data_IF_256467228195
#
_entry.id   IF_256467228195
#
_cell.length_a   1.000
_cell.length_b   1.000
_cell.length_c   1.000
_cell.angle_alpha   90.00
_cell.angle_beta   90.00
_cell.angle_gamma   90.00
#
_symmetry.space_group_name_H-M   'P 1'
#
loop_
_entity.id
_entity.type
_entity.pdbx_description
1 polymer ?
#
# COMPACT_ATOMS: atom_id res chain seq x y z
N UNK A 1 -46.24 43.73 17.47
CA UNK A 1 -44.77 44.22 16.69
C UNK A 1 -43.97 42.57 17.26
N UNK A 2 -44.74 41.20 17.98
CA UNK A 2 -44.09 40.57 17.74
C UNK A 2 -44.58 39.15 17.05
N UNK A 3 -45.32 39.37 16.20
CA UNK A 3 -45.24 38.42 15.16
C UNK A 3 -43.92 38.21 14.22
N UNK A 4 -43.01 39.30 13.80
CA UNK A 4 -41.79 39.16 13.11
C UNK A 4 -40.61 38.64 13.60
N UNK A 5 -40.64 38.89 15.13
CA UNK A 5 -39.77 38.15 15.89
C UNK A 5 -39.26 36.22 15.91
N UNK A 6 -40.60 35.64 15.62
CA UNK A 6 -41.10 34.53 15.38
C UNK A 6 -40.22 33.70 14.37
N UNK A 7 -40.06 34.50 13.33
CA UNK A 7 -39.27 33.83 12.02
C UNK A 7 -37.80 34.01 11.68
N UNK A 8 -37.44 34.82 12.90
CA UNK A 8 -35.77 35.05 12.95
C UNK A 8 -35.47 33.68 13.64
N UNK A 9 -36.12 33.12 14.59
CA UNK A 9 -35.65 31.75 15.41
C UNK A 9 -36.00 30.68 14.38
N UNK A 10 -36.57 30.88 13.35
CA UNK A 10 -37.07 29.34 12.57
C UNK A 10 -35.55 28.82 11.76
N UNK A 11 -34.73 29.71 11.28
CA UNK A 11 -33.59 29.43 10.60
C UNK A 11 -32.67 28.60 11.20
N UNK A 12 -32.99 28.17 12.74
CA UNK A 12 -31.80 27.62 13.33
C UNK A 12 -31.80 25.97 13.25
N UNK A 13 -32.45 25.26 12.73
CA UNK A 13 -32.82 24.21 12.91
C UNK A 13 -32.79 23.07 11.67
N UNK A 14 -32.05 23.73 10.80
CA UNK A 14 -31.51 22.01 10.29
C UNK A 14 -30.32 22.74 9.14
N UNK A 15 -29.57 23.17 10.27
CA UNK A 15 -28.21 22.63 10.26
C UNK A 15 -28.20 21.33 10.35
N UNK A 16 -29.14 20.16 10.04
CA UNK A 16 -28.95 18.99 10.26
C UNK A 16 -27.76 18.49 9.76
N UNK A 17 -27.25 18.35 10.83
CA UNK A 17 -25.50 17.52 10.51
C UNK A 17 -26.31 16.71 9.31
N UNK A 18 -25.44 16.56 8.01
CA UNK A 18 -25.13 15.78 7.25
C UNK A 18 -24.19 14.94 7.67
N UNK A 19 -24.33 14.17 8.94
CA UNK A 19 -24.32 12.66 9.12
C UNK A 19 -24.82 12.52 7.80
N UNK A 20 -23.81 12.40 6.91
CA UNK A 20 -23.13 11.36 5.86
C UNK A 20 -23.35 10.04 6.83
N UNK A 21 -24.14 9.32 7.00
CA UNK A 21 -23.97 8.28 7.74
C UNK A 21 -22.75 7.11 6.99
N UNK A 22 -21.94 7.73 7.06
CA UNK A 22 -20.63 7.15 6.77
C UNK A 22 -20.02 5.92 7.34
N UNK A 23 -21.54 4.68 7.39
CA UNK A 23 -21.53 3.34 7.36
C UNK A 23 -20.28 3.06 6.18
N UNK A 24 -19.66 3.38 7.02
CA UNK A 24 -18.43 1.97 6.62
C UNK A 24 -18.67 0.99 5.64
N UNK A 25 -18.88 0.94 4.34
CA UNK A 25 -19.25 -0.06 3.49
C UNK A 25 -18.20 -1.72 3.80
N UNK A 26 -18.78 -2.49 4.20
CA UNK A 26 -18.10 -3.69 4.15
C UNK A 26 -16.97 -3.84 2.45
N UNK A 27 -15.49 -4.13 3.02
CA UNK A 27 -15.15 -4.01 1.85
C UNK A 27 -15.52 -5.23 0.63
N UNK A 28 -15.60 -4.36 -0.67
CA UNK A 28 -15.85 -5.59 -1.59
C UNK A 28 -14.79 -6.40 -2.03
N UNK A 29 -15.17 -7.46 -2.49
CA UNK A 29 -14.22 -8.26 -2.62
C UNK A 29 -12.76 -8.21 -3.72
N UNK A 30 -12.80 -7.40 -4.10
CA UNK A 30 -11.68 -6.65 -4.85
C UNK A 30 -10.83 -5.71 -3.61
N UNK A 31 -11.07 -4.90 -3.12
CA UNK A 31 -10.84 -4.37 -1.92
C UNK A 31 -10.02 -5.43 -0.66
N UNK A 32 -11.16 -6.91 -0.34
CA UNK A 32 -10.57 -7.47 0.55
C UNK A 32 -9.48 -8.24 0.33
N UNK A 33 -9.40 -8.69 -1.41
CA UNK A 33 -8.16 -8.96 -1.97
C UNK A 33 -6.80 -8.01 -2.31
N UNK A 34 -6.91 -7.07 -1.92
CA UNK A 34 -6.46 -5.98 -2.23
C UNK A 34 -5.19 -6.56 -0.56
N UNK A 35 -5.95 -6.14 0.02
CA UNK A 35 -5.52 -5.80 1.67
C UNK A 35 -5.20 -7.35 2.14
N UNK A 36 -5.62 -8.56 1.97
CA UNK A 36 -4.82 -9.52 1.84
C UNK A 36 -3.36 -9.54 1.66
N UNK A 37 -3.39 -9.32 0.11
CA UNK A 37 -2.08 -9.09 -0.73
C UNK A 37 -1.29 -8.06 -0.02
N UNK A 38 -1.55 -7.04 0.46
CA UNK A 38 -0.96 -6.03 1.15
C UNK A 38 -0.01 -6.61 2.41
N UNK A 39 -1.27 -7.13 3.65
CA UNK A 39 -0.88 -7.99 4.61
C UNK A 39 -0.04 -9.04 4.32
N UNK A 40 -0.03 -9.79 3.38
CA UNK A 40 1.19 -10.89 2.78
C UNK A 40 2.66 -10.50 2.49
N UNK A 41 2.41 -9.30 1.64
CA UNK A 41 3.77 -8.44 1.44
C UNK A 41 4.63 -7.98 2.11
N UNK A 42 3.34 -7.40 3.49
CA UNK A 42 3.76 -6.64 5.05
C UNK A 42 4.28 -7.95 6.09
N UNK A 43 4.49 -8.98 5.70
CA UNK A 43 4.70 -10.14 6.64
C UNK A 43 6.67 -10.05 6.43
N UNK A 44 7.35 -10.05 7.75
CA UNK A 44 8.65 -10.01 7.55
C UNK A 44 9.20 -11.18 7.07
N UNK A 45 10.29 -11.21 6.57
CA UNK A 45 10.61 -12.32 5.76
C UNK A 45 11.04 -13.53 6.48
N UNK A 46 10.79 -13.58 8.06
CA UNK A 46 11.19 -14.46 8.59
C UNK A 46 11.22 -14.14 10.45
N UNK A 47 10.87 -14.70 11.16
CA UNK A 47 10.29 -14.58 12.66
C UNK A 47 11.77 -13.57 12.93
N UNK A 48 12.00 -12.52 13.45
CA UNK A 48 12.64 -11.51 14.14
C UNK A 48 13.28 -10.96 12.93
N UNK A 49 12.76 -11.02 11.68
CA UNK A 49 13.65 -9.83 10.39
C UNK A 49 12.74 -8.26 10.67
N UNK A 50 13.67 -7.13 10.40
CA UNK A 50 12.75 -6.23 10.49
C UNK A 50 12.26 -5.49 8.79
N UNK A 51 13.03 -6.32 7.89
CA UNK A 51 12.81 -6.22 6.45
C UNK A 51 11.55 -7.12 6.40
N UNK A 52 10.03 -6.66 5.26
CA UNK A 52 9.70 -7.19 5.31
C UNK A 52 9.35 -7.41 3.32
N UNK A 53 8.58 -8.47 2.75
CA UNK A 53 8.72 -9.27 1.25
C UNK A 53 8.68 -7.14 0.61
N UNK A 54 7.88 -6.56 0.92
CA UNK A 54 7.32 -5.25 0.02
C UNK A 54 8.69 -4.65 0.65
N UNK A 55 9.05 -3.92 2.05
CA UNK A 55 10.49 -3.27 1.92
C UNK A 55 11.76 -4.16 1.22
N UNK A 56 11.74 -5.07 1.00
CA UNK A 56 12.90 -5.81 0.01
C UNK A 56 12.38 -5.40 -1.50
N UNK A 57 11.49 -5.62 -1.97
CA UNK A 57 11.07 -5.34 -3.33
C UNK A 57 11.35 -3.46 -3.56
N UNK A 58 10.99 -2.67 -2.86
CA UNK A 58 11.19 -1.34 -2.28
C UNK A 58 12.68 -0.92 -2.41
N UNK A 59 13.36 -1.60 -1.80
CA UNK A 59 15.07 -1.59 -1.70
C UNK A 59 15.74 -2.22 -2.78
N UNK A 60 15.14 -2.96 -3.57
CA UNK A 60 15.54 -4.11 -4.81
C UNK A 60 15.40 -2.32 -5.87
N UNK A 61 14.71 -2.04 -6.12
CA UNK A 61 14.08 -0.78 -7.02
C UNK A 61 15.00 0.63 -6.91
N UNK A 62 14.65 0.27 -5.45
CA UNK A 62 15.77 1.89 -5.01
C UNK A 62 17.41 1.81 -5.42
N UNK A 63 17.81 0.41 -4.95
CA UNK A 63 19.20 0.12 -5.38
C UNK A 63 18.92 0.30 -7.10
N UNK A 64 18.61 -0.42 -7.85
CA UNK A 64 18.68 -0.06 -9.45
C UNK A 64 18.61 1.39 -9.73
N UNK A 65 17.22 2.13 -9.13
CA UNK A 65 17.53 3.63 -9.76
C UNK A 65 18.73 4.53 -9.17
N UNK A 66 19.03 4.06 -7.86
CA UNK A 66 19.70 4.97 -7.24
C UNK A 66 21.34 4.87 -8.13
N UNK A 67 21.80 4.24 -8.39
CA UNK A 67 23.05 3.46 -8.70
C UNK A 67 23.13 2.54 -10.64
N UNK A 68 21.75 3.17 -11.44
CA UNK A 68 21.80 2.79 -12.66
C UNK A 68 22.03 1.26 -12.92
N UNK A 69 21.92 0.18 -11.72
CA UNK A 69 21.77 -1.05 -12.47
C UNK A 69 21.35 -1.74 -13.26
N UNK A 70 22.02 -2.37 -14.05
CA UNK A 70 20.46 -3.04 -15.07
C UNK A 70 19.85 -4.09 -14.42
N UNK A 71 19.04 -4.10 -15.50
CA UNK A 71 17.98 -5.47 -14.47
C UNK A 71 18.75 -6.65 -14.46
N UNK A 72 19.39 -7.23 -15.04
CA UNK A 72 19.96 -8.47 -15.03
C UNK A 72 21.08 -8.54 -13.47
N UNK A 73 21.80 -7.21 -13.36
CA UNK A 73 22.30 -6.89 -11.85
C UNK A 73 21.35 -7.19 -10.63
N UNK A 74 20.03 -6.55 -10.63
CA UNK A 74 19.22 -6.13 -9.30
C UNK A 74 18.36 -8.11 -9.72
N UNK A 75 18.64 -8.78 -11.02
CA UNK A 75 18.32 -10.16 -10.67
C UNK A 75 18.76 -11.03 -9.63
N UNK A 76 20.70 -10.81 -10.33
CA UNK A 76 21.57 -11.45 -9.30
C UNK A 76 21.53 -10.92 -7.71
N UNK A 77 21.53 -9.71 -7.51
CA UNK A 77 21.15 -9.26 -6.29
C UNK A 77 19.41 -9.93 -5.83
N UNK A 78 18.71 -10.02 -5.92
CA UNK A 78 17.45 -10.43 -5.71
C UNK A 78 17.53 -12.24 -5.07
N UNK A 79 18.36 -12.88 -6.26
CA UNK A 79 18.61 -14.21 -6.01
C UNK A 79 19.61 -14.48 -5.06
N UNK A 80 20.76 -13.77 -4.34
CA UNK A 80 21.28 -13.48 -3.90
C UNK A 80 21.02 -13.29 -1.86
N UNK A 81 20.06 -12.60 -1.98
CA UNK A 81 18.93 -12.65 -1.22
C UNK A 81 17.99 -13.32 -0.71
N UNK A 82 17.49 -14.21 -1.49
CA UNK A 82 16.49 -15.15 -1.62
C UNK A 82 17.52 -16.65 -0.89
N UNK A 83 18.86 -16.98 -1.80
CA UNK A 83 19.42 -17.98 -1.24
C UNK A 83 20.22 -17.63 0.56
N UNK A 84 20.40 -16.46 0.76
CA UNK A 84 20.79 -16.30 2.13
C UNK A 84 19.41 -15.76 3.26
N UNK A 85 17.94 -16.18 2.64
CA UNK A 85 17.27 -15.69 3.70
C UNK A 85 16.56 -17.26 3.85
N UNK A 86 16.53 -18.04 5.21
CA UNK A 86 15.82 -18.92 5.82
C UNK A 86 14.41 -19.25 5.24
N UNK A 87 13.67 -18.65 4.79
CA UNK A 87 12.23 -18.46 3.82
C UNK A 87 12.72 -18.16 2.76
N UNK A 88 12.12 -18.67 1.76
CA UNK A 88 12.40 -18.21 0.47
C UNK A 88 11.17 -17.73 -0.28
N UNK A 89 9.79 -18.05 0.41
CA UNK A 89 8.60 -18.09 -0.31
C UNK A 89 8.14 -16.42 -0.34
N UNK A 90 7.63 -15.70 -1.10
CA UNK A 90 7.32 -14.92 -1.85
C UNK A 90 8.34 -13.55 -1.73
N UNK A 91 9.86 -13.82 -1.82
CA UNK A 91 10.90 -13.16 -2.24
C UNK A 91 10.71 -12.98 -4.14
N UNK A 92 10.87 -11.71 -4.29
CA UNK A 92 10.96 -11.13 -5.93
C UNK A 92 12.39 -12.45 -6.31
N UNK A 93 12.70 -12.57 -7.40
CA UNK A 93 13.16 -13.26 -8.22
C UNK A 93 13.86 -12.44 -8.80
N UNK A 94 13.53 -12.09 -9.43
CA UNK A 94 13.44 -10.37 -10.62
C UNK A 94 13.45 -9.27 -10.40
N UNK A 95 13.76 -8.40 -10.82
CA UNK A 95 13.67 -6.56 -11.10
C UNK A 95 11.74 -6.97 -11.42
N UNK A 96 11.28 -7.57 -12.35
CA UNK A 96 10.21 -7.32 -12.39
C UNK A 96 9.41 -8.04 -11.60
N UNK A 97 9.30 -9.05 -10.76
CA UNK A 97 8.65 -9.74 -9.51
C UNK A 97 8.80 -8.28 -8.44
N UNK A 98 9.89 -7.95 -8.43
CA UNK A 98 9.77 -6.66 -7.56
C UNK A 98 8.54 -5.10 -7.46
N UNK A 99 8.77 -5.30 -8.91
CA UNK A 99 8.09 -3.92 -9.60
C UNK A 99 6.59 -4.22 -9.88
N UNK A 100 6.35 -5.51 -10.00
CA UNK A 100 5.26 -6.31 -9.91
C UNK A 100 4.30 -5.90 -8.75
N UNK A 101 5.04 -6.21 -7.51
CA UNK A 101 4.68 -6.27 -6.27
C UNK A 101 4.63 -4.32 -5.68
N UNK A 102 5.60 -3.78 -6.00
CA UNK A 102 5.40 -2.60 -5.78
C UNK A 102 4.11 -1.46 -6.29
N UNK A 103 3.71 -2.09 -8.25
CA UNK A 103 3.10 -1.42 -8.68
C UNK A 103 1.61 -2.05 -8.09
N UNK A 104 1.38 -3.14 -7.17
CA UNK A 104 -0.06 -3.95 -7.39
C UNK A 104 0.05 -3.27 -5.78
N UNK A 105 0.97 -2.85 -5.13
CA UNK A 105 0.28 -1.72 -3.46
C UNK A 105 0.27 -1.05 -4.34
N UNK A 106 0.30 0.12 -5.21
CA UNK A 106 0.15 1.46 -5.30
C UNK A 106 1.40 2.37 -5.20
N UNK A 107 2.79 1.87 -5.17
CA UNK A 107 3.62 2.44 -5.49
C UNK A 107 4.17 2.74 -7.17
N UNK A 108 4.04 3.75 -7.23
CA UNK A 108 5.04 4.39 -8.33
C UNK A 108 6.45 4.13 -8.00
N UNK A 109 6.89 3.81 -9.63
CA UNK A 109 8.30 3.21 -9.95
C UNK A 109 8.72 4.39 -10.80
N UNK A 110 9.92 4.90 -11.00
CA UNK A 110 10.74 5.98 -12.40
C UNK A 110 10.48 4.45 -13.10
N UNK A 111 10.10 5.17 -14.72
CA UNK A 111 10.57 4.68 -15.93
C UNK A 111 11.97 4.77 -15.77
N UNK A 112 12.58 3.81 -16.84
CA UNK A 112 14.13 4.13 -17.27
C UNK A 112 14.42 4.32 -18.93
#
# INVERSE_FOLDING_TARGET
>A
MEDMVHDALRQNESWQASTSNNIEEAPNEETQRFFNFLLDANQPLYGGASDSKLSMCVRLLACKSNWNIPNQGIDFIAKMVMDATPIKSGLPKTYYDAKKVCIKVGITIAED
#
